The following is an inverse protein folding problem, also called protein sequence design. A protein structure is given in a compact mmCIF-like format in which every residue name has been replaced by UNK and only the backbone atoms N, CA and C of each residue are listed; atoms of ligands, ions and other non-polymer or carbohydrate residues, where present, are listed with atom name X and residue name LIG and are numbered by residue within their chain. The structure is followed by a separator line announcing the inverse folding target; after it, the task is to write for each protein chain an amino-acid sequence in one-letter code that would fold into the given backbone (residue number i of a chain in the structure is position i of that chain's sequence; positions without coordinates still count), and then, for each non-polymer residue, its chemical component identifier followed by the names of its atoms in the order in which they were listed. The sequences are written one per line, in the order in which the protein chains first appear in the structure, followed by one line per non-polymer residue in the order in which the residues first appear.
data_IF_838750550908
#
_entry.id   IF_838750550908
#
_cell.length_a   1.000
_cell.length_b   1.000
_cell.length_c   1.000
_cell.angle_alpha   90.00
_cell.angle_beta   90.00
_cell.angle_gamma   90.00
#
_symmetry.space_group_name_H-M   'P 1'
#
loop_
_entity.id
_entity.type
_entity.pdbx_description
1 polymer ?
#
# COMPACT_ATOMS: atom_id res chain seq x y z
N UNK A 1 -34.87 11.21 13.05
CA UNK A 1 -33.75 12.90 12.93
C UNK A 1 -33.43 12.90 11.07
N UNK A 2 -34.40 12.04 10.14
CA UNK A 2 -34.74 12.66 9.18
C UNK A 2 -35.62 13.34 8.55
N UNK A 3 -36.63 14.11 8.84
CA UNK A 3 -37.92 14.83 9.02
C UNK A 3 -37.88 16.50 9.22
N UNK A 4 -36.10 16.26 9.64
CA UNK A 4 -35.81 18.16 10.12
C UNK A 4 -35.36 18.68 8.73
N UNK A 5 -34.57 17.63 8.15
CA UNK A 5 -33.48 18.10 6.97
C UNK A 5 -34.16 18.55 5.68
N UNK A 6 -35.66 18.39 5.61
CA UNK A 6 -36.15 18.89 4.17
C UNK A 6 -36.69 20.23 4.52
N UNK A 7 -36.38 20.98 5.56
CA UNK A 7 -37.39 22.37 5.37
C UNK A 7 -36.29 23.49 5.35
N UNK A 8 -35.26 23.29 5.93
CA UNK A 8 -34.13 24.52 6.05
C UNK A 8 -33.10 24.92 4.92
N UNK A 9 -33.80 23.64 3.57
CA UNK A 9 -32.82 24.11 2.19
C UNK A 9 -33.48 24.83 1.16
N UNK A 10 -34.55 25.47 1.98
CA UNK A 10 -35.79 26.25 0.67
C UNK A 10 -35.80 27.12 0.48
N UNK A 11 -35.57 28.26 1.28
CA UNK A 11 -36.04 29.54 2.03
C UNK A 11 -34.65 30.60 1.83
N UNK A 12 -33.74 30.39 1.32
CA UNK A 12 -32.00 31.64 1.84
C UNK A 12 -31.73 31.29 0.67
N UNK A 13 -32.36 31.66 -0.92
CA UNK A 13 -31.75 33.03 -1.44
C UNK A 13 -32.60 32.99 -2.58
N UNK A 14 -33.55 33.34 -2.87
CA UNK A 14 -34.31 34.52 -4.05
C UNK A 14 -34.49 35.66 -3.53
N UNK A 15 -34.62 36.91 -3.46
CA UNK A 15 -34.61 38.42 -2.96
C UNK A 15 -33.91 38.57 -1.46
N UNK A 16 -32.92 39.45 -1.57
CA UNK A 16 -32.95 40.65 -1.85
C UNK A 16 -31.56 41.40 -1.81
N UNK A 17 -30.45 41.93 -2.79
CA UNK A 17 -29.70 42.58 -2.33
C UNK A 17 -29.50 42.97 -4.00
N UNK A 18 -29.52 44.85 -4.19
CA UNK A 18 -29.47 45.01 -5.99
C UNK A 18 -27.16 45.37 -5.79
N UNK A 19 -27.63 45.37 -7.44
CA UNK A 19 -25.64 45.44 -7.74
C UNK A 19 -24.62 46.42 -6.94
N UNK A 20 -25.38 47.01 -6.24
CA UNK A 20 -25.06 48.60 -5.61
C UNK A 20 -24.25 48.49 -4.52
N UNK A 21 -24.54 47.62 -3.52
CA UNK A 21 -24.37 47.23 -1.93
C UNK A 21 -23.12 46.08 -2.04
N UNK A 22 -22.33 45.50 -3.20
CA UNK A 22 -21.57 44.95 -3.05
C UNK A 22 -20.01 45.25 -2.88
N UNK A 23 -19.53 46.66 -3.02
CA UNK A 23 -18.59 47.61 -2.54
C UNK A 23 -18.70 48.44 -0.79
N UNK A 24 -17.90 48.11 -0.05
CA UNK A 24 -17.63 48.34 0.82
C UNK A 24 -18.73 47.57 2.25
N UNK A 25 -18.04 46.84 3.02
CA UNK A 25 -18.50 46.05 4.06
C UNK A 25 -17.76 45.20 5.16
N UNK A 26 -17.23 45.76 6.04
CA UNK A 26 -16.33 45.14 6.93
C UNK A 26 -16.59 43.24 7.27
N UNK A 27 -16.25 42.17 7.03
CA UNK A 27 -16.21 40.84 6.93
C UNK A 27 -16.81 41.16 8.75
N UNK A 28 -16.13 41.88 9.67
CA UNK A 28 -16.23 41.55 11.04
C UNK A 28 -17.49 41.91 11.96
N UNK A 29 -18.34 42.74 10.97
CA UNK A 29 -19.43 43.41 11.93
C UNK A 29 -20.86 42.73 10.93
N UNK A 30 -20.31 41.15 10.56
CA UNK A 30 -21.88 40.45 10.33
C UNK A 30 -21.78 39.56 11.29
N UNK A 31 -20.78 39.22 12.41
CA UNK A 31 -20.88 38.13 13.24
C UNK A 31 -21.51 38.35 14.67
N UNK A 32 -22.17 39.74 14.88
CA UNK A 32 -22.84 40.46 15.78
C UNK A 32 -24.20 40.18 15.75
N UNK A 33 -24.69 39.92 14.66
CA UNK A 33 -26.29 39.47 14.73
C UNK A 33 -26.87 37.90 14.72
N UNK A 34 -26.10 36.94 14.87
CA UNK A 34 -26.55 35.88 14.22
C UNK A 34 -26.82 34.89 15.75
N UNK A 35 -27.79 34.33 15.99
CA UNK A 35 -28.16 33.44 17.21
C UNK A 35 -26.69 32.20 17.19
N UNK A 36 -26.90 31.43 18.59
CA UNK A 36 -25.92 30.47 18.89
C UNK A 36 -26.03 28.96 17.85
N UNK A 37 -27.19 28.87 17.73
CA UNK A 37 -27.41 27.54 16.64
C UNK A 37 -26.95 27.81 15.32
N UNK A 38 -26.85 29.06 14.18
CA UNK A 38 -26.40 29.39 13.45
C UNK A 38 -24.92 29.35 13.30
N UNK A 39 -24.14 29.86 14.13
CA UNK A 39 -22.65 29.41 13.95
C UNK A 39 -22.19 28.13 14.01
N UNK A 40 -22.75 27.69 14.84
CA UNK A 40 -22.21 26.29 15.16
C UNK A 40 -22.73 25.23 13.56
N UNK A 41 -23.72 25.61 12.54
CA UNK A 41 -23.66 24.70 11.41
C UNK A 41 -22.29 25.20 10.11
N UNK A 42 -22.51 26.70 10.56
CA UNK A 42 -21.30 27.24 9.11
C UNK A 42 -19.94 26.45 9.90
N UNK A 43 -19.47 26.58 11.09
CA UNK A 43 -18.20 25.58 11.74
C UNK A 43 -18.25 23.99 11.30
N UNK A 44 -19.33 23.99 11.16
CA UNK A 44 -19.05 22.46 10.67
C UNK A 44 -18.76 22.45 9.49
N UNK A 45 -19.46 22.52 8.85
CA UNK A 45 -19.54 22.62 7.12
C UNK A 45 -18.28 23.46 6.78
N UNK A 46 -17.17 24.62 7.33
CA UNK A 46 -15.99 24.43 6.82
C UNK A 46 -15.34 23.79 7.42
N UNK A 47 -15.09 22.94 8.88
CA UNK A 47 -14.26 22.29 9.04
C UNK A 47 -14.76 21.09 8.10
N UNK A 48 -16.11 20.59 8.04
CA UNK A 48 -16.28 19.09 6.99
C UNK A 48 -15.55 19.41 5.37
N UNK A 49 -15.52 20.47 5.20
CA UNK A 49 -14.77 20.84 3.91
C UNK A 49 -13.61 21.03 3.72
N UNK A 50 -12.93 21.66 5.31
CA UNK A 50 -11.33 21.94 5.42
C UNK A 50 -10.53 20.04 5.56
N UNK A 51 -11.47 19.43 6.48
CA UNK A 51 -11.43 18.08 6.50
C UNK A 51 -11.22 17.52 5.31
N UNK A 52 -12.24 17.24 4.35
CA UNK A 52 -12.76 16.88 3.17
C UNK A 52 -11.35 16.94 2.33
N UNK A 53 -11.21 18.34 2.27
CA UNK A 53 -9.98 18.84 0.64
C UNK A 53 -8.97 18.06 1.57
N UNK A 54 -8.38 18.02 2.86
CA UNK A 54 -7.28 18.03 3.08
C UNK A 54 -7.13 16.75 3.22
N UNK A 55 -8.48 15.60 3.44
CA UNK A 55 -8.09 13.92 3.08
C UNK A 55 -8.21 13.93 1.14
N UNK A 56 -8.54 14.56 0.45
CA UNK A 56 -8.43 14.52 -1.28
C UNK A 56 -6.57 15.05 -0.98
N UNK A 57 -6.11 16.01 -0.85
CA UNK A 57 -4.77 16.43 -0.71
C UNK A 57 -3.96 15.55 -0.02
N UNK A 58 -4.38 14.83 0.57
CA UNK A 58 -3.11 14.02 1.37
C UNK A 58 -2.97 12.62 -0.12
N UNK A 59 -4.32 12.35 -0.57
CA UNK A 59 -4.15 11.26 -1.55
C UNK A 59 -3.03 11.96 -2.82
N UNK A 60 -2.99 13.23 -3.22
CA UNK A 60 -2.03 13.52 -4.42
C UNK A 60 -0.67 13.29 -3.84
N UNK A 61 0.06 12.82 -2.51
CA UNK A 61 1.62 13.51 -2.27
C UNK A 61 2.23 11.78 -1.63
N UNK A 62 2.32 11.33 -3.43
CA UNK A 62 3.02 9.96 -3.18
C UNK A 62 2.69 9.26 -4.69
N UNK A 63 3.34 8.52 -5.10
CA UNK A 63 3.07 7.26 -6.01
C UNK A 63 2.28 6.39 -5.75
N UNK A 64 0.96 6.92 -6.82
CA UNK A 64 -0.18 5.92 -6.06
C UNK A 64 -0.06 4.40 -6.54
N UNK A 65 1.34 4.28 -6.18
CA UNK A 65 1.27 2.61 -6.84
C UNK A 65 2.33 2.35 -5.37
N UNK A 66 1.77 0.64 -4.95
CA UNK A 66 2.66 0.03 -4.38
C UNK A 66 4.03 0.06 -4.21
N UNK A 67 4.96 0.04 -3.43
CA UNK A 67 6.49 0.08 -3.44
C UNK A 67 6.69 -1.51 -3.07
N UNK A 68 7.63 -2.04 -4.11
CA UNK A 68 8.60 -3.24 -3.60
C UNK A 68 9.91 -2.75 -3.91
N UNK A 69 10.52 -2.99 -2.19
CA UNK A 69 12.14 -2.49 -2.16
C UNK A 69 12.85 -3.91 -1.77
N UNK A 70 13.53 -4.00 -2.88
CA UNK A 70 14.53 -5.27 -2.83
C UNK A 70 15.89 -4.88 -1.87
N UNK A 71 16.35 -5.66 -0.46
CA UNK A 71 17.46 -5.72 -0.37
C UNK A 71 18.24 -6.73 -0.59
N UNK A 72 19.65 -7.09 -0.51
CA UNK A 72 20.46 -8.17 -0.49
C UNK A 72 20.17 -9.31 0.50
N UNK A 73 19.90 -8.61 1.57
CA UNK A 73 19.77 -9.76 2.67
C UNK A 73 19.11 -9.21 3.74
N UNK A 74 18.01 -10.27 4.75
CA UNK A 74 17.60 -9.47 6.15
C UNK A 74 17.81 -8.63 6.51
N UNK A 75 19.28 -8.31 6.95
CA UNK A 75 19.97 -6.95 7.64
C UNK A 75 20.33 -5.84 7.02
N UNK A 76 20.10 -5.93 5.35
CA UNK A 76 20.10 -4.58 4.74
C UNK A 76 18.34 -4.09 4.54
N UNK A 77 17.21 -5.16 4.52
CA UNK A 77 15.86 -4.82 4.36
C UNK A 77 15.56 -4.71 5.79
N UNK A 78 16.13 -5.21 7.22
CA UNK A 78 16.11 -4.20 8.05
C UNK A 78 16.54 -2.77 8.52
N UNK A 79 16.97 -2.47 7.69
CA UNK A 79 18.14 -1.03 8.20
C UNK A 79 17.25 -0.48 7.39
N UNK A 80 16.85 -0.31 5.98
CA UNK A 80 16.15 -0.08 5.43
C UNK A 80 15.10 0.36 5.98
N UNK A 81 13.46 -0.40 6.30
CA UNK A 81 12.68 0.03 7.00
C UNK A 81 13.61 1.22 8.11
N UNK A 82 14.22 0.70 9.31
CA UNK A 82 14.69 1.39 10.23
C UNK A 82 14.85 3.05 10.25
N UNK A 83 15.98 3.23 9.01
CA UNK A 83 16.19 4.42 8.49
C UNK A 83 14.78 4.90 7.88
N UNK A 84 13.93 4.21 7.39
CA UNK A 84 12.36 4.78 6.37
C UNK A 84 11.89 5.46 7.80
N UNK A 85 11.51 4.66 9.20
CA UNK A 85 10.78 5.03 10.21
C UNK A 85 11.64 6.29 11.08
N UNK A 86 12.73 6.01 11.09
CA UNK A 86 13.11 7.18 11.84
C UNK A 86 12.94 8.50 10.65
N UNK A 87 13.40 8.39 9.75
CA UNK A 87 13.10 10.18 8.82
C UNK A 87 11.68 10.19 8.76
N UNK A 88 10.44 9.28 8.50
CA UNK A 88 9.32 9.53 8.98
C UNK A 88 8.85 9.76 10.61
N UNK A 89 9.31 9.94 11.35
CA UNK A 89 9.58 10.09 12.42
C UNK A 89 9.84 11.65 12.65
N UNK A 90 10.99 11.66 12.19
CA UNK A 90 11.69 13.09 12.55
C UNK A 90 11.22 14.33 11.48
N UNK A 91 10.59 13.63 10.22
CA UNK A 91 10.28 14.69 9.28
C UNK A 91 8.30 15.08 9.67
N UNK A 92 8.05 13.99 10.82
CA UNK A 92 6.83 14.34 11.28
C UNK A 92 7.13 15.36 12.05
N UNK A 93 7.78 15.00 13.09
CA UNK A 93 8.33 16.40 14.18
C UNK A 93 6.95 16.10 15.29
N UNK A 94 6.74 14.99 15.93
CA UNK A 94 5.74 14.84 16.99
C UNK A 94 5.80 15.96 17.70
N UNK A 95 4.96 16.12 18.49
CA UNK A 95 4.46 17.13 20.30
C UNK A 95 3.90 16.18 20.49
N UNK A 96 3.51 16.56 21.62
CA UNK A 96 2.54 16.02 22.41
C UNK A 96 0.98 16.31 22.45
N UNK A 97 0.57 17.10 21.60
CA UNK A 97 -0.51 17.34 20.99
C UNK A 97 -0.69 16.54 19.32
N UNK A 98 0.00 16.59 19.36
CA UNK A 98 -0.03 16.11 17.99
C UNK A 98 1.48 14.67 17.79
N UNK A 99 1.07 13.63 18.25
CA UNK A 99 2.25 12.00 18.26
C UNK A 99 1.88 11.66 17.46
N UNK A 100 3.07 10.90 17.28
CA UNK A 100 2.94 9.96 15.95
C UNK A 100 2.62 8.76 16.25
N UNK A 101 1.88 8.49 15.69
CA UNK A 101 1.20 7.06 15.92
C UNK A 101 1.29 5.97 15.08
N UNK A 102 1.99 5.03 16.02
CA UNK A 102 3.04 3.79 14.89
C UNK A 102 2.27 2.15 15.51
N UNK A 103 1.75 1.74 14.44
CA UNK A 103 1.63 -0.02 14.26
C UNK A 103 2.88 -0.58 14.16
N UNK A 104 3.21 -1.65 15.47
CA UNK A 104 4.16 -2.50 15.64
C UNK A 104 3.46 -3.88 15.63
N UNK A 105 5.18 -5.19 14.92
CA UNK A 105 4.13 -6.45 14.88
C UNK A 105 5.16 -6.96 15.92
N UNK A 106 5.11 -8.10 16.04
CA UNK A 106 5.81 -9.12 16.78
C UNK A 106 6.64 -10.55 16.14
N UNK A 107 7.30 -11.14 16.26
CA UNK A 107 7.92 -12.26 15.66
C UNK A 107 9.63 -11.68 15.47
N UNK A 108 10.16 -12.45 14.22
CA UNK A 108 11.59 -12.48 14.08
C UNK A 108 11.35 -11.99 12.90
N UNK A 109 11.13 -11.15 12.50
CA UNK A 109 10.94 -10.37 11.04
C UNK A 109 11.44 -8.72 11.28
N UNK A 110 10.69 -8.34 12.61
CA UNK A 110 10.85 -6.94 12.97
C UNK A 110 12.39 -7.02 13.89
N UNK A 111 12.47 -7.94 14.25
CA UNK A 111 13.41 -8.05 15.42
C UNK A 111 14.68 -6.92 14.42
N UNK A 112 15.53 -7.00 13.69
CA UNK A 112 16.35 -6.69 12.94
C UNK A 112 16.26 -5.13 13.12
N UNK A 113 15.04 -4.44 13.06
CA UNK A 113 14.65 -3.42 12.63
C UNK A 113 14.51 -2.83 14.36
N UNK A 114 13.78 -3.68 15.03
CA UNK A 114 13.77 -3.11 16.86
C UNK A 114 15.08 -2.48 16.84
N UNK A 115 15.97 -3.62 16.86
CA UNK A 115 17.59 -3.38 17.68
C UNK A 115 18.24 -2.25 16.44
N UNK A 116 17.74 -2.02 14.84
CA UNK A 116 18.50 -0.98 14.77
C UNK A 116 17.63 0.78 15.07
N UNK A 117 16.49 0.65 15.64
CA UNK A 117 15.84 1.88 16.18
C UNK A 117 16.32 2.04 17.37
N UNK A 118 16.79 1.13 18.69
CA UNK A 118 16.93 1.07 19.93
C UNK A 118 18.76 1.54 19.78
N UNK A 119 19.36 1.23 18.66
CA UNK A 119 20.46 1.76 18.76
C UNK A 119 20.77 3.13 18.23
N UNK A 120 19.84 3.79 17.18
CA UNK A 120 19.16 5.08 16.64
C UNK A 120 18.99 6.01 17.64
N UNK A 121 18.22 5.32 18.80
CA UNK A 121 17.86 6.25 19.99
C UNK A 121 19.19 6.57 20.80
N UNK A 122 19.48 5.20 21.35
CA UNK A 122 21.03 5.48 22.17
C UNK A 122 22.22 6.50 21.30
N UNK A 123 22.66 6.24 20.14
CA UNK A 123 23.04 7.17 19.60
C UNK A 123 22.45 8.89 19.55
N UNK A 124 21.20 8.77 20.35
CA UNK A 124 20.46 10.51 19.94
C UNK A 124 20.06 10.76 18.89
N UNK A 125 20.08 10.02 18.01
CA UNK A 125 19.62 10.26 16.81
C UNK A 125 18.22 10.41 16.78
N UNK A 126 17.07 9.49 17.24
CA UNK A 126 15.57 9.84 17.36
C UNK A 126 15.10 9.63 18.93
N UNK A 127 13.85 10.04 19.28
CA UNK A 127 13.09 9.71 20.62
C UNK A 127 11.91 9.26 19.95
N UNK A 128 11.43 8.96 21.00
CA UNK A 128 10.20 7.82 21.11
C UNK A 128 8.78 8.62 22.41
N UNK A 129 9.61 9.92 22.62
CA UNK A 129 8.58 10.56 23.71
C UNK A 129 7.54 10.75 23.02
N UNK A 130 7.12 11.13 22.37
CA UNK A 130 5.82 11.79 21.71
C UNK A 130 5.35 11.01 20.50
N UNK A 131 5.73 9.44 20.86
CA UNK A 131 5.45 8.21 19.72
C UNK A 131 3.98 7.55 20.89
N UNK A 132 3.50 7.20 19.69
CA UNK A 132 2.15 6.28 20.59
C UNK A 132 2.41 5.05 19.75
N UNK A 133 1.66 4.01 20.46
CA UNK A 133 2.56 2.72 19.67
C UNK A 133 1.21 1.69 19.77
N UNK A 134 0.70 1.10 19.13
CA UNK A 134 -0.43 -0.22 18.63
C UNK A 134 0.19 -1.50 18.47
N UNK A 135 0.07 -2.18 18.97
CA UNK A 135 0.70 -3.41 18.58
C UNK A 135 -0.61 -4.71 17.76
N UNK A 136 -0.48 -5.33 16.92
CA UNK A 136 -1.25 -5.97 15.99
C UNK A 136 -2.01 -6.63 16.83
N UNK A 137 -1.34 -7.81 17.94
CA UNK A 137 -2.05 -8.58 18.61
C UNK A 137 -1.28 -9.23 19.70
N UNK A 138 -2.18 -10.21 20.57
CA UNK A 138 -1.94 -11.11 21.80
C UNK A 138 -2.48 -11.99 21.88
N UNK A 139 -1.98 -13.20 22.85
CA UNK A 139 -2.54 -14.17 22.73
C UNK A 139 -3.18 -14.10 24.18
N UNK A 140 -4.95 -14.35 23.69
CA UNK A 140 -5.85 -14.93 24.84
C UNK A 140 -5.88 -16.04 26.35
N UNK A 141 -5.39 -15.65 27.28
CA UNK A 141 -5.34 -15.93 28.34
C UNK A 141 -3.61 -16.84 28.90
N UNK A 142 -2.92 -16.14 28.02
CA UNK A 142 -1.15 -15.91 28.38
C UNK A 142 -1.04 -14.76 29.75
N UNK A 143 -0.97 -15.50 30.72
CA UNK A 143 -0.21 -14.61 31.50
C UNK A 143 0.52 -13.43 31.00
N UNK A 144 0.45 -11.84 31.15
CA UNK A 144 1.19 -10.77 30.22
C UNK A 144 2.86 -10.84 30.62
N UNK A 145 3.31 -11.25 31.96
CA UNK A 145 4.73 -11.71 32.09
C UNK A 145 5.34 -12.64 31.58
N UNK A 146 4.42 -13.40 30.79
CA UNK A 146 4.76 -15.28 30.26
C UNK A 146 6.39 -14.67 29.29
N UNK A 147 7.14 -15.24 28.62
CA UNK A 147 8.26 -14.94 28.50
C UNK A 147 7.92 -14.78 26.77
N UNK A 148 6.83 -15.58 26.32
CA UNK A 148 6.39 -15.95 25.23
C UNK A 148 4.91 -14.85 24.98
N UNK A 149 4.80 -13.78 25.92
CA UNK A 149 3.28 -13.22 25.63
C UNK A 149 4.34 -12.20 25.20
N UNK A 150 2.68 -11.11 24.47
CA UNK A 150 3.37 -10.30 22.49
C UNK A 150 3.82 -8.79 23.94
N UNK A 151 2.95 -8.81 25.25
CA UNK A 151 3.53 -7.61 25.62
C UNK A 151 5.43 -8.14 26.03
N UNK A 152 5.93 -9.15 27.11
CA UNK A 152 7.42 -9.80 27.01
C UNK A 152 8.19 -9.17 26.14
N UNK A 153 7.73 -10.14 24.62
CA UNK A 153 8.24 -9.51 23.18
C UNK A 153 8.84 -7.86 23.29
N UNK A 154 7.68 -7.97 22.99
CA UNK A 154 7.72 -5.82 23.11
C UNK A 154 8.72 -5.26 24.03
N UNK A 155 8.71 -5.45 25.23
CA UNK A 155 9.69 -5.40 26.27
C UNK A 155 10.76 -5.14 26.34
N UNK A 156 10.94 -6.65 25.81
CA UNK A 156 12.53 -7.23 25.55
C UNK A 156 13.45 -6.63 24.68
N UNK A 157 12.39 -6.65 23.11
CA UNK A 157 12.89 -6.47 22.37
C UNK A 157 13.29 -4.71 21.52
N UNK A 158 12.17 -4.20 22.46
CA UNK A 158 11.96 -2.22 22.37
C UNK A 158 11.64 -1.74 23.15
N UNK A 159 10.61 -1.69 23.78
CA UNK A 159 10.28 -0.53 24.41
C UNK A 159 11.42 -0.60 26.14
N UNK A 160 11.72 -1.62 26.80
CA UNK A 160 13.00 -1.22 27.65
C UNK A 160 14.07 -0.36 27.15
N UNK A 161 14.26 -0.10 25.97
CA UNK A 161 15.12 0.16 25.56
C UNK A 161 15.43 2.37 24.75
N UNK A 162 13.90 2.72 24.71
CA UNK A 162 13.44 3.54 24.05
C UNK A 162 13.16 4.32 25.08
N UNK A 163 12.59 5.80 24.71
CA UNK A 163 12.21 6.50 25.65
C UNK A 163 10.50 6.95 25.52
N UNK A 164 10.17 5.56 25.03
CA UNK A 164 8.42 6.14 24.84
C UNK A 164 7.91 6.15 26.25
N UNK A 165 6.96 6.99 26.53
CA UNK A 165 6.15 6.76 27.76
C UNK A 165 5.19 5.60 28.00
N UNK A 166 5.20 4.90 28.81
CA UNK A 166 4.96 3.57 29.09
C UNK A 166 3.08 3.91 29.28
N UNK A 167 2.09 5.08 28.92
CA UNK A 167 0.69 5.14 28.98
C UNK A 167 0.74 5.53 27.50
N UNK A 168 1.41 5.74 26.32
CA UNK A 168 1.92 5.68 25.00
C UNK A 168 1.96 4.01 24.22
N UNK A 169 2.21 3.13 25.04
CA UNK A 169 2.02 1.99 24.88
C UNK A 169 0.74 1.25 24.62
N UNK A 170 0.38 0.77 23.35
CA UNK A 170 -0.93 -0.27 23.27
C UNK A 170 -0.89 -1.45 23.10
N UNK A 171 -1.19 -2.42 23.41
CA UNK A 171 -1.28 -3.76 23.57
C UNK A 171 -2.60 -4.65 23.59
N UNK A 172 -2.78 -5.42 23.04
CA UNK A 172 -4.34 -5.78 23.28
C UNK A 172 -3.86 -6.37 24.67
N UNK A 173 -5.31 -6.15 25.14
CA UNK A 173 -5.08 -7.20 26.91
C UNK A 173 -6.58 -8.84 26.16
N UNK A 174 -4.98 -9.75 26.13
CA UNK A 174 -5.68 -10.99 26.06
C UNK A 174 -6.06 -11.51 27.56
N UNK A 175 -6.15 -11.14 28.63
CA UNK A 175 -6.79 -11.39 30.08
C UNK A 175 -8.02 -11.22 30.64
N UNK A 176 -8.45 -9.53 29.51
CA UNK A 176 -9.76 -9.09 29.98
C UNK A 176 -10.69 -9.69 29.98
N UNK A 177 -11.94 -9.65 30.87
CA UNK A 177 -13.03 -10.21 31.42
C UNK A 177 -14.25 -10.38 30.26
N UNK A 178 -13.91 -9.48 29.14
CA UNK A 178 -14.63 -8.89 27.80
C UNK A 178 -14.19 -8.78 27.08
N UNK A 179 -13.55 -10.12 26.50
CA UNK A 179 -12.99 -9.48 24.83
C UNK A 179 -13.45 -9.07 23.73
N UNK A 180 -14.55 -8.74 23.91
CA UNK A 180 -15.09 -8.20 22.63
C UNK A 180 -14.73 -6.91 23.49
N UNK A 181 -15.44 -6.31 24.19
CA UNK A 181 -15.34 -5.26 24.99
C UNK A 181 -13.94 -4.33 24.42
N UNK A 182 -12.55 -5.37 25.17
CA UNK A 182 -11.41 -4.94 24.23
C UNK A 182 -10.83 -4.65 23.03
N UNK A 183 -11.79 -5.16 22.65
CA UNK A 183 -11.30 -5.17 20.89
C UNK A 183 -11.73 -3.84 20.24
N UNK A 184 -13.46 -3.58 21.02
CA UNK A 184 -13.82 -1.95 21.32
C UNK A 184 -12.96 -1.27 21.29
N UNK A 185 -12.78 -1.13 22.10
CA UNK A 185 -11.62 0.15 23.30
C UNK A 185 -10.26 -0.33 22.40
N UNK A 186 -9.66 -1.22 21.72
CA UNK A 186 -8.33 -0.58 21.05
C UNK A 186 -8.68 -0.04 19.63
N UNK A 187 -10.37 -0.55 19.13
CA UNK A 187 -10.08 0.60 18.15
C UNK A 187 -10.54 2.04 18.31
N UNK A 188 -11.41 2.06 19.60
CA UNK A 188 -11.61 3.31 20.03
C UNK A 188 -10.59 4.32 20.47
N UNK A 189 -9.17 3.79 21.25
CA UNK A 189 -8.13 4.45 21.01
C UNK A 189 -7.13 4.36 20.02
N UNK A 190 -7.62 3.83 19.42
CA UNK A 190 -6.76 3.87 17.77
C UNK A 190 -7.29 5.63 16.70
N UNK A 191 -8.61 5.58 16.98
CA UNK A 191 -9.33 6.28 16.61
C UNK A 191 -8.97 7.86 17.11
N UNK A 192 -9.14 7.54 18.88
CA UNK A 192 -8.92 8.88 19.75
C UNK A 192 -7.43 9.34 19.19
N UNK A 193 -6.63 8.69 18.81
CA UNK A 193 -5.53 9.05 18.64
C UNK A 193 -4.70 9.52 17.35
N UNK A 194 -5.92 9.82 16.28
CA UNK A 194 -6.08 10.38 15.13
C UNK A 194 -5.67 9.55 14.15
N UNK A 195 -5.96 8.12 14.09
CA UNK A 195 -5.47 6.67 13.62
C UNK A 195 -4.19 7.01 13.16
N UNK A 196 -3.71 5.47 12.68
CA UNK A 196 -2.62 5.24 12.34
C UNK A 196 -2.04 5.88 11.45
N UNK A 197 -0.37 6.47 11.87
CA UNK A 197 0.17 7.08 10.77
C UNK A 197 1.28 6.42 10.11
N UNK A 198 2.19 5.40 10.38
CA UNK A 198 2.38 4.05 9.83
C UNK A 198 2.33 3.27 10.58
N UNK A 199 1.83 2.26 9.83
CA UNK A 199 1.51 0.77 10.34
C UNK A 199 3.00 -0.26 9.94
N UNK A 200 3.73 -0.87 10.45
CA UNK A 200 5.08 -1.98 10.30
C UNK A 200 4.13 -3.02 10.09
N UNK A 201 4.08 -3.93 9.78
CA UNK A 201 3.58 -5.03 9.59
C UNK A 201 4.80 -6.63 9.24
N UNK A 202 4.31 -7.56 9.59
CA UNK A 202 4.93 -8.85 8.53
C UNK A 202 3.91 -9.86 8.03
N UNK A 203 4.45 -10.67 7.53
CA UNK A 203 3.99 -11.85 6.94
C UNK A 203 3.80 -13.00 7.19
N UNK A 204 2.86 -14.08 7.51
CA UNK A 204 3.27 -15.87 7.82
C UNK A 204 3.32 -16.08 6.18
N UNK A 205 3.66 -17.38 6.10
CA UNK A 205 4.14 -18.15 5.16
C UNK A 205 2.51 -18.64 4.04
N UNK A 206 1.44 -18.82 5.04
CA UNK A 206 0.43 -18.52 4.01
C UNK A 206 -0.50 -17.38 4.00
N UNK A 207 0.47 -16.54 4.16
CA UNK A 207 0.00 -14.96 3.29
C UNK A 207 -1.03 -13.84 4.85
N UNK A 208 -0.82 -14.73 5.65
CA UNK A 208 -1.68 -14.02 6.63
C UNK A 208 -0.52 -12.29 7.04
N UNK A 209 -1.74 -11.60 7.87
CA UNK A 209 -1.17 -10.18 8.69
C UNK A 209 -1.38 -10.56 9.74
N UNK A 210 -0.56 -10.11 11.01
CA UNK A 210 -1.54 -10.95 12.66
C UNK A 210 -2.09 -11.74 12.12
N UNK A 211 -2.70 -12.47 13.49
CA UNK A 211 -3.88 -13.26 13.28
C UNK A 211 -4.24 -13.13 12.02
N UNK A 212 -5.00 -12.35 11.24
CA UNK A 212 -5.96 -12.76 9.78
C UNK A 212 -5.23 -13.49 9.45
N UNK A 213 -5.69 -14.99 9.58
CA UNK A 213 -5.33 -16.29 8.60
C UNK A 213 -6.00 -16.25 7.53
N UNK A 214 -6.12 -16.89 6.68
CA UNK A 214 -6.89 -17.32 5.78
C UNK A 214 -8.19 -17.75 5.56
N UNK A 215 -8.66 -16.74 5.10
CA UNK A 215 -10.18 -16.84 4.91
C UNK A 215 -10.99 -16.25 5.74
N UNK A 216 -10.27 -14.86 6.21
CA UNK A 216 -10.15 -13.61 7.43
C UNK A 216 -11.51 -12.83 6.29
N UNK A 217 -12.16 -12.12 6.77
CA UNK A 217 -13.33 -11.33 6.04
C UNK A 217 -11.77 -9.89 5.76
N UNK A 218 -11.37 -9.50 4.38
CA UNK A 218 -11.13 -8.25 4.58
C UNK A 218 -11.25 -7.07 4.61
N UNK A 219 -12.48 -6.86 5.05
CA UNK A 219 -12.66 -5.63 5.70
C UNK A 219 -13.14 -5.96 7.46
N UNK A 220 -12.29 -7.39 8.32
CA UNK A 220 -12.29 -7.42 9.63
C UNK A 220 -11.59 -5.62 9.99
N UNK A 221 -12.31 -6.02 11.53
CA UNK A 221 -11.96 -5.04 12.49
C UNK A 221 -11.45 -6.07 13.70
N UNK A 222 -10.79 -5.36 14.59
CA UNK A 222 -10.55 -5.63 15.74
C UNK A 222 -11.02 -7.07 16.54
N UNK A 223 -10.66 -8.22 16.59
CA UNK A 223 -11.48 -9.15 16.93
C UNK A 223 -10.43 -9.99 17.82
N UNK A 224 -11.70 -11.35 18.50
CA UNK A 224 -11.00 -12.73 18.72
C UNK A 224 -11.03 -13.29 17.95
N UNK A 225 -9.61 -14.12 17.55
CA UNK A 225 -9.65 -15.18 16.74
C UNK A 225 -8.93 -16.38 16.82
N UNK A 226 -10.05 -17.49 16.62
CA UNK A 226 -8.83 -19.06 16.84
C UNK A 226 -8.35 -19.35 16.40
N UNK A 227 -6.94 -19.37 16.86
CA UNK A 227 -5.97 -19.68 15.72
C UNK A 227 -5.98 -21.19 15.21
N UNK A 228 -5.35 -21.40 13.94
CA UNK A 228 -5.64 -22.47 13.04
C UNK A 228 -4.31 -23.54 13.35
N UNK A 229 -4.53 -24.69 12.74
CA UNK A 229 -3.84 -25.53 13.25
C UNK A 229 -2.11 -25.28 12.89
N UNK A 230 -2.02 -25.09 11.20
CA UNK A 230 -0.51 -24.32 11.22
C UNK A 230 -0.07 -23.12 11.72
N UNK A 231 -0.67 -22.58 12.47
CA UNK A 231 -0.10 -21.66 13.26
C UNK A 231 0.13 -21.70 14.99
N UNK A 232 -0.73 -22.87 15.18
CA UNK A 232 -0.26 -23.52 16.29
C UNK A 232 0.94 -24.16 16.28
N UNK A 233 0.78 -25.22 15.27
CA UNK A 233 2.16 -26.13 14.83
C UNK A 233 3.55 -24.76 14.55
N UNK A 234 3.22 -24.06 13.83
CA UNK A 234 4.60 -22.92 14.00
C UNK A 234 4.61 -22.25 15.28
N UNK A 235 4.36 -22.26 15.80
CA UNK A 235 4.24 -21.55 17.57
C UNK A 235 4.75 -22.44 18.68
N UNK A 236 4.30 -23.66 18.06
CA UNK A 236 5.02 -24.50 19.21
C UNK A 236 6.25 -24.24 19.70
N UNK A 237 7.40 -23.89 18.89
CA UNK A 237 8.62 -24.13 18.72
C UNK A 237 8.84 -23.24 19.87
N UNK A 238 8.11 -22.18 20.25
CA UNK A 238 8.03 -21.18 21.46
C UNK A 238 8.10 -21.81 22.79
N UNK A 239 6.95 -22.85 22.72
CA UNK A 239 6.27 -22.87 24.03
C UNK A 239 6.49 -24.65 24.05
N UNK A 240 8.07 -24.76 24.43
CA UNK A 240 8.72 -26.31 24.45
C UNK A 240 8.23 -26.99 23.14
N UNK A 241 7.99 -27.17 22.24
CA UNK A 241 7.74 -27.77 20.83
C UNK A 241 6.55 -28.56 21.47
N UNK A 242 5.30 -28.27 22.09
CA UNK A 242 4.11 -28.65 22.55
C UNK A 242 3.20 -27.79 22.52
N UNK A 243 2.37 -28.09 21.20
CA UNK A 243 1.16 -27.97 20.49
C UNK A 243 -0.29 -27.15 21.56
N UNK A 244 -0.42 -28.20 22.83
CA UNK A 244 -0.83 -27.88 23.81
C UNK A 244 -0.53 -26.92 24.90
N UNK A 245 0.18 -26.38 24.71
CA UNK A 245 0.82 -25.49 25.91
C UNK A 245 0.68 -24.01 25.17
N UNK A 246 0.66 -23.91 23.43
CA UNK A 246 0.11 -22.55 22.69
C UNK A 246 -0.80 -22.65 22.57
N UNK A 247 -1.16 -21.48 23.33
CA UNK A 247 -2.89 -20.61 23.29
C UNK A 247 -3.31 -20.78 21.79
N UNK A 248 -4.76 -21.58 22.24
CA UNK A 248 -5.99 -21.54 20.85
C UNK A 248 -6.62 -20.24 20.26
N UNK A 249 -6.42 -19.50 20.72
CA UNK A 249 -7.10 -18.11 20.70
C UNK A 249 -5.89 -16.60 20.75
N UNK A 250 -6.35 -15.31 20.27
CA UNK A 250 -5.51 -14.29 20.42
C UNK A 250 -6.77 -13.35 20.05
N UNK A 251 -6.22 -12.07 20.26
CA UNK A 251 -6.98 -10.89 19.94
C UNK A 251 -5.54 -10.34 18.97
N UNK A 252 -6.40 -9.86 18.11
CA UNK A 252 -6.01 -9.19 16.40
C UNK A 252 -6.61 -7.85 16.17
N UNK A 253 -5.88 -6.90 15.89
CA UNK A 253 -6.41 -6.02 14.43
C UNK A 253 -6.95 -6.76 13.42
N UNK A 254 -8.24 -6.28 12.93
CA UNK A 254 -8.49 -6.59 11.80
C UNK A 254 -7.40 -6.09 10.91
N UNK A 255 -7.92 -6.61 9.25
CA UNK A 255 -7.38 -6.19 8.18
C UNK A 255 -8.20 -4.75 7.67
N UNK A 256 -9.18 -4.64 7.87
CA UNK A 256 -9.20 -2.81 7.77
C UNK A 256 -8.86 -2.66 8.65
N UNK A 257 -8.45 -2.22 9.60
CA UNK A 257 -8.15 -1.47 10.80
C UNK A 257 -6.42 -1.18 10.55
N UNK A 258 -5.67 -2.26 9.65
CA UNK A 258 -5.00 -2.22 9.22
C UNK A 258 -4.63 -0.79 8.16
N UNK A 259 -5.32 -1.38 6.96
CA UNK A 259 -5.92 -0.55 5.92
C UNK A 259 -6.14 0.34 6.19
N UNK A 260 -6.82 1.12 7.64
CA UNK A 260 -7.01 2.49 7.50
C UNK A 260 -5.83 3.03 8.44
N UNK A 261 -4.61 3.00 8.44
CA UNK A 261 -3.06 3.26 8.54
C UNK A 261 -3.03 4.50 7.50
N UNK A 262 -2.39 5.46 7.46
CA UNK A 262 -2.10 6.70 6.26
C UNK A 262 -1.22 5.97 5.65
N UNK A 263 -0.45 5.10 5.69
CA UNK A 263 0.96 3.75 5.59
C UNK A 263 1.44 2.89 5.77
N UNK A 264 1.25 1.87 5.31
CA UNK A 264 1.76 0.49 5.82
C UNK A 264 2.98 -0.22 4.90
N UNK A 265 3.66 -0.42 5.60
CA UNK A 265 4.93 -1.25 5.52
C UNK A 265 5.16 -2.16 5.71
N UNK A 266 5.56 -3.04 4.99
CA UNK A 266 5.56 -5.04 5.07
C UNK A 266 7.33 -5.23 5.37
N UNK A 267 7.85 -5.63 6.63
CA UNK A 267 8.58 -6.53 6.34
C UNK A 267 9.03 -8.02 5.61
N UNK A 268 9.34 -8.76 4.77
CA UNK A 268 9.08 -10.00 4.11
C UNK A 268 10.45 -10.85 3.86
N UNK A 269 11.29 -11.66 4.31
CA UNK A 269 12.63 -11.78 4.73
C UNK A 269 12.60 -13.49 4.62
N UNK A 270 13.65 -14.08 3.56
CA UNK A 270 13.60 -15.45 3.30
C UNK A 270 12.93 -15.87 2.64
N UNK A 271 13.35 -17.65 2.11
CA UNK A 271 12.43 -18.11 0.83
C UNK A 271 11.66 -18.81 1.25
N UNK A 272 11.00 -19.03 2.95
CA UNK A 272 10.17 -19.47 3.02
C UNK A 272 8.90 -18.39 3.03
N UNK A 273 9.27 -17.40 2.44
CA UNK A 273 7.94 -16.32 2.61
C UNK A 273 7.63 -15.84 1.08
N UNK A 274 8.22 -17.08 -0.16
CA UNK A 274 8.66 -16.06 -1.41
C UNK A 274 7.05 -16.38 -2.64
N UNK A 275 6.38 -17.61 -1.98
CA UNK A 275 5.31 -17.68 -2.39
C UNK A 275 4.03 -16.88 -1.80
N UNK A 276 4.07 -16.56 -0.23
CA UNK A 276 3.42 -15.61 0.48
C UNK A 276 3.89 -14.19 -0.85
N UNK A 277 4.36 -14.42 -0.61
CA UNK A 277 5.02 -12.76 -1.26
C UNK A 277 4.20 -12.46 -2.93
N UNK A 278 4.54 -13.68 -3.52
CA UNK A 278 3.92 -13.50 -5.15
C UNK A 278 2.50 -13.53 -4.97
N UNK A 279 1.84 -14.60 -4.00
CA UNK A 279 0.47 -14.48 -3.47
C UNK A 279 -0.07 -13.21 -4.23
N UNK A 280 0.76 -12.15 -2.68
CA UNK A 280 0.10 -11.13 -2.46
C UNK A 280 0.53 -9.99 -3.86
N UNK A 281 1.77 -10.13 -4.08
CA UNK A 281 1.90 -8.76 -5.08
C UNK A 281 1.42 -9.05 -7.12
N UNK A 282 1.82 -10.28 -7.24
CA UNK A 282 1.28 -10.98 -8.42
C UNK A 282 -0.60 -11.80 -8.30
N UNK A 283 -0.80 -12.10 -7.74
CA UNK A 283 -1.91 -12.38 -7.35
C UNK A 283 -3.22 -11.23 -7.10
N UNK A 284 -4.23 -11.90 -7.43
CA UNK A 284 -5.19 -10.58 -7.18
C UNK A 284 -6.04 -11.08 -5.63
N UNK A 285 -6.48 -9.81 -5.40
CA UNK A 285 -7.04 -9.62 -3.49
C UNK A 285 -7.61 -10.76 -3.51
N UNK A 286 -7.42 -11.65 -2.37
CA UNK A 286 -8.25 -12.76 -1.83
C UNK A 286 -7.64 -12.82 -0.75
N UNK A 287 -8.76 -13.41 -0.06
CA UNK A 287 -8.88 -13.86 1.36
C UNK A 287 -8.15 -14.81 2.02
N UNK A 288 -7.95 -15.93 1.14
CA UNK A 288 -6.95 -16.59 1.68
C UNK A 288 -5.31 -15.88 1.76
N UNK A 289 -4.98 -15.13 1.05
CA UNK A 289 -4.08 -14.29 1.32
C UNK A 289 -4.02 -13.32 2.11
N UNK A 290 -4.10 -12.70 2.88
CA UNK A 290 -5.24 -11.75 3.74
C UNK A 290 -4.04 -10.40 2.98
N UNK A 291 -3.25 -10.44 3.24
CA UNK A 291 -2.29 -9.37 2.71
C UNK A 291 -1.79 -9.20 1.32
N UNK A 292 -2.60 -9.41 0.54
CA UNK A 292 -3.25 -9.62 -0.63
C UNK A 292 -4.39 -8.07 -0.92
N UNK A 293 -4.75 -7.72 0.23
CA UNK A 293 -5.25 -6.46 0.38
C UNK A 293 -4.86 -4.92 0.30
N UNK A 294 -3.53 -5.49 0.69
CA UNK A 294 -2.40 -4.09 0.26
C UNK A 294 -2.51 -3.37 -0.76
N UNK A 295 -3.03 -4.18 -1.75
CA UNK A 295 -3.16 -4.11 -2.96
C UNK A 295 -4.37 -2.69 -3.24
N UNK A 296 -4.81 -2.28 -2.25
CA UNK A 296 -6.19 -1.55 -2.02
C UNK A 296 -5.41 -0.38 -1.64
N UNK A 297 -4.45 -0.72 -1.08
CA UNK A 297 -4.26 0.54 -0.17
C UNK A 297 -2.77 1.30 -0.42
N UNK A 298 -3.12 3.08 -1.09
CA UNK A 298 -2.99 4.02 -1.39
C UNK A 298 -1.37 4.46 -1.34
N UNK A 299 -1.15 3.88 0.24
CA UNK A 299 0.38 4.02 0.66
C UNK A 299 1.05 2.63 1.37
N UNK A 300 0.84 2.04 0.21
CA UNK A 300 1.61 0.31 0.47
C UNK A 300 3.23 0.39 0.06
N UNK A 301 4.14 -0.26 1.44
CA UNK A 301 5.39 -0.50 1.03
C UNK A 301 5.46 -1.46 1.42
N UNK A 302 6.43 -2.74 0.40
CA UNK A 302 6.85 -3.94 1.15
C UNK A 302 8.81 -3.67 0.49
N UNK A 303 9.27 -4.12 1.93
CA UNK A 303 10.51 -4.07 1.53
C UNK A 303 11.23 -5.88 1.99
N UNK A 304 11.76 -6.34 1.22
CA UNK A 304 12.43 -7.20 0.93
C UNK A 304 13.82 -7.93 0.89
N UNK A 305 14.29 -9.14 1.51
CA UNK A 305 15.11 -9.29 0.68
C UNK A 305 15.63 -10.52 -0.33
N UNK A 306 16.26 -10.62 -1.12
CA UNK A 306 16.34 -11.26 -2.55
C UNK A 306 16.02 -12.67 -2.11
N UNK A 307 16.17 -13.32 -1.24
CA UNK A 307 15.24 -14.91 -0.91
C UNK A 307 14.13 -14.98 -0.92
N UNK A 308 13.27 -13.93 -0.51
CA UNK A 308 11.71 -13.68 -0.44
C UNK A 308 11.45 -13.24 -2.08
N UNK A 309 12.16 -12.89 -2.87
CA UNK A 309 11.76 -13.11 -4.15
C UNK A 309 11.79 -14.23 -5.33
N UNK A 310 12.17 -15.35 -4.43
CA UNK A 310 12.53 -16.52 -5.56
C UNK A 310 11.28 -16.93 -6.48
N UNK A 311 9.89 -16.88 -6.18
CA UNK A 311 9.06 -16.94 -6.66
C UNK A 311 7.98 -15.94 -7.42
N UNK A 312 8.62 -14.60 -7.26
CA UNK A 312 8.38 -13.65 -8.40
C UNK A 312 8.93 -13.67 -9.86
N UNK A 313 7.83 -13.39 -10.63
CA UNK A 313 8.26 -12.94 -12.70
C UNK A 313 9.84 -12.40 -12.34
N UNK A 314 10.62 -12.49 -12.90
CA UNK A 314 11.91 -12.25 -13.34
C UNK A 314 11.47 -10.15 -14.46
N UNK A 315 10.24 -10.52 -14.54
CA UNK A 315 9.91 -8.93 -15.08
C UNK A 315 9.49 -8.32 -13.86
N UNK A 316 8.58 -8.28 -12.88
CA UNK A 316 8.08 -8.23 -11.57
C UNK A 316 9.16 -7.32 -10.52
N UNK A 317 10.50 -8.08 -10.49
CA UNK A 317 11.71 -8.01 -10.05
C UNK A 317 12.06 -6.82 -10.42
N UNK A 318 12.76 -6.73 -12.24
CA UNK A 318 13.24 -5.89 -12.56
C UNK A 318 12.37 -4.78 -12.62
N UNK A 319 11.15 -4.91 -13.08
CA UNK A 319 10.12 -3.51 -12.88
C UNK A 319 10.46 -2.76 -11.90
N UNK A 320 10.52 -3.09 -10.82
CA UNK A 320 10.53 -2.96 -8.82
C UNK A 320 11.44 -1.75 -8.77
N UNK A 321 12.61 -3.20 -9.52
CA UNK A 321 14.39 -2.21 -9.17
C UNK A 321 14.58 -0.77 -10.16
N UNK A 322 14.28 -0.97 -11.53
CA UNK A 322 14.12 -0.05 -11.61
C UNK A 322 13.13 1.20 -11.71
N UNK A 323 12.19 1.29 -11.16
CA UNK A 323 11.45 2.53 -10.77
C UNK A 323 12.37 3.14 -9.76
N UNK A 324 12.56 2.05 -8.53
CA UNK A 324 13.25 2.79 -7.35
C UNK A 324 14.51 3.48 -7.83
N UNK A 325 15.31 3.04 -8.79
CA UNK A 325 16.64 3.70 -9.13
C UNK A 325 15.87 4.44 -10.05
N UNK A 326 15.59 5.11 -10.99
CA UNK A 326 15.09 6.11 -11.32
C UNK A 326 14.64 7.42 -11.00
N UNK A 327 13.72 6.92 -9.61
CA UNK A 327 13.17 7.33 -8.49
C UNK A 327 14.18 8.09 -7.93
N UNK A 328 14.97 7.21 -7.28
CA UNK A 328 16.29 7.92 -6.52
C UNK A 328 16.98 8.57 -7.36
N UNK A 329 17.35 8.50 -9.22
CA UNK A 329 18.41 8.99 -9.43
C UNK A 329 17.56 10.71 -9.60
N UNK A 330 16.23 11.04 -9.86
CA UNK A 330 15.80 11.96 -9.92
C UNK A 330 15.39 12.49 -8.66
N UNK A 331 16.00 12.10 -7.87
CA UNK A 331 15.95 12.94 -6.06
C UNK A 331 14.11 13.21 -5.92
N UNK A 332 13.46 11.69 -6.39
CA UNK A 332 12.08 11.47 -5.50
C UNK A 332 12.36 11.08 -4.81
N UNK A 333 12.31 11.47 -3.41
CA UNK A 333 12.21 10.69 -1.97
C UNK A 333 10.73 9.51 -1.98
N UNK A 334 11.01 8.82 -1.61
CA UNK A 334 9.60 7.92 -1.46
C UNK A 334 8.85 8.05 -0.04
N UNK A 335 9.56 8.93 1.09
CA UNK A 335 8.51 9.19 1.37
C UNK A 335 7.47 10.31 2.01
N UNK A 336 6.30 9.56 2.41
CA UNK A 336 5.32 10.57 2.36
C UNK A 336 5.41 11.86 3.40
N UNK A 337 5.14 12.75 2.74
CA UNK A 337 5.17 14.25 2.88
C UNK A 337 4.62 14.42 4.49
N UNK A 338 4.10 15.42 5.20
CA UNK A 338 3.77 15.28 6.47
C UNK A 338 2.67 16.04 5.90
N UNK A 339 1.07 15.84 6.36
CA UNK A 339 0.28 17.03 5.89
C UNK A 339 0.40 18.37 5.71
N UNK A 340 1.16 19.15 6.89
CA UNK A 340 1.83 20.27 7.27
C UNK A 340 2.10 20.83 5.68
N UNK A 341 3.39 19.61 5.55
CA UNK A 341 4.06 19.96 4.14
C UNK A 341 2.70 19.94 2.92
N UNK A 342 1.96 19.11 3.06
CA UNK A 342 1.26 19.13 1.76
C UNK A 342 0.11 20.45 1.49
N UNK A 343 -0.20 20.49 2.80
CA UNK A 343 -0.60 22.24 3.28
C UNK A 343 -0.39 23.25 2.43
N UNK A 344 1.26 23.53 3.16
CA UNK A 344 1.97 24.70 2.62
C UNK A 344 2.06 24.63 0.94
N UNK A 345 2.71 23.61 0.78
CA UNK A 345 2.72 23.29 -0.74
C UNK A 345 1.32 23.56 -1.66
N UNK A 346 -0.03 23.41 -1.43
CA UNK A 346 -1.29 23.49 -1.42
C UNK A 346 -1.79 25.01 -1.71
N UNK A 347 -1.04 25.51 -0.35
CA UNK A 347 -1.45 26.75 0.09
C UNK A 347 0.06 27.86 -1.35
N UNK A 348 0.84 27.39 -1.34
CA UNK A 348 1.92 27.66 -2.37
C UNK A 348 0.76 28.15 -3.80
N UNK A 349 0.59 26.82 -4.29
CA UNK A 349 0.15 26.41 -5.44
C UNK A 349 -1.47 27.15 -5.71
N UNK A 350 -2.14 27.32 -4.89
CA UNK A 350 -2.81 28.60 -4.83
C UNK A 350 -2.80 29.71 -5.29
N UNK A 351 -1.70 30.46 -4.99
CA UNK A 351 -1.00 31.66 -4.39
C UNK A 351 -0.22 31.76 -6.49
N UNK A 352 -0.07 30.82 -6.75
CA UNK A 352 0.50 30.65 -7.87
C UNK A 352 -0.31 30.89 -9.05
N UNK A 353 -1.72 30.02 -8.75
CA UNK A 353 -2.84 29.81 -9.63
C UNK A 353 -3.49 30.96 -9.88
N UNK A 354 -3.64 31.74 -8.70
CA UNK A 354 -4.91 33.22 -8.20
C UNK A 354 -3.41 34.45 -8.77
N UNK A 355 -2.33 34.08 -9.28
CA UNK A 355 -1.79 35.10 -9.53
C UNK A 355 -1.99 35.86 -10.66
N UNK A 356 -2.07 36.65 -11.35
CA UNK A 356 -2.03 37.18 -12.83
C UNK A 356 -1.12 36.40 -13.78
N UNK A 357 -1.63 35.43 -15.14
CA UNK A 357 -0.51 35.19 -15.69
C UNK A 357 -0.17 35.88 -16.67
N UNK A 358 1.03 36.38 -16.84
CA UNK A 358 1.41 36.78 -18.08
C UNK A 358 1.22 36.36 -19.39
N UNK A 359 0.88 37.14 -20.42
CA UNK A 359 0.39 36.68 -21.38
C UNK A 359 1.43 35.45 -22.21
N UNK A 360 0.96 34.17 -22.23
CA UNK A 360 1.89 33.23 -22.99
C UNK A 360 2.13 33.66 -24.90
N UNK A 361 3.55 33.33 -24.93
CA UNK A 361 4.26 33.61 -26.07
C UNK A 361 2.81 33.12 -27.11
N UNK A 362 2.52 33.74 -28.00
CA UNK A 362 1.67 33.33 -29.30
C UNK A 362 2.59 31.96 -30.21
N UNK A 363 3.92 31.92 -29.69
CA UNK A 363 4.66 30.92 -30.39
C UNK A 363 4.25 29.59 -30.31
N UNK A 364 3.33 29.40 -29.47
CA UNK A 364 2.87 28.14 -28.90
C UNK A 364 1.61 28.00 -29.75
N UNK A 365 1.02 28.90 -30.16
CA UNK A 365 -0.31 28.68 -31.03
C UNK A 365 0.04 28.55 -32.43
N UNK A 366 1.10 28.66 -33.04
CA UNK A 366 1.30 28.97 -34.36
C UNK A 366 1.27 27.36 -34.66
N UNK A 367 0.39 26.83 -35.44
CA UNK A 367 0.94 25.45 -35.78
C UNK A 367 2.20 25.25 -36.71
N UNK A 368 2.73 24.04 -36.94
CA UNK A 368 3.93 23.78 -37.82
C UNK A 368 3.99 24.50 -39.04
N UNK A 369 4.70 25.39 -39.26
CA UNK A 369 4.55 26.04 -40.85
C UNK A 369 5.15 24.84 -41.74
N UNK A 370 4.27 24.65 -42.75
CA UNK A 370 4.64 23.66 -43.82
C UNK A 370 5.80 24.30 -44.48
N UNK A 371 7.01 23.71 -44.31
CA UNK A 371 8.19 23.70 -44.70
C UNK A 371 8.47 23.69 -46.12
N UNK A 372 8.07 24.38 -46.78
CA UNK A 372 8.15 25.20 -48.59
C UNK A 372 9.05 24.85 -48.86
N UNK A 373 10.33 24.34 -48.37
CA UNK A 373 11.85 24.20 -48.81
C UNK A 373 12.17 22.59 -49.19
N UNK A 374 11.46 21.93 -50.46
CA UNK A 374 11.82 20.45 -50.58
C UNK A 374 12.02 21.06 -52.01
N UNK A 375 13.95 21.41 -52.37
CA UNK A 375 14.41 21.52 -53.48
C UNK A 375 14.29 20.09 -54.37
N UNK A 376 13.49 20.69 -55.73
CA UNK A 376 12.92 20.17 -56.38
C UNK A 376 14.01 19.99 -57.77
N UNK A 377 15.14 19.05 -57.57
CA UNK A 377 15.94 18.68 -58.80
C UNK A 377 15.22 18.57 -59.79
N UNK A 378 14.96 18.88 -60.96
CA UNK A 378 14.92 18.70 -62.09
C UNK A 378 16.30 18.75 -63.24
N UNK A 379 16.72 17.69 -63.53
CA UNK A 379 17.24 17.84 -65.08
C UNK A 379 16.20 17.79 -66.26
N UNK A 380 16.49 18.29 -67.27
CA UNK A 380 15.24 18.48 -68.08
C UNK A 380 15.62 17.16 -69.46
N UNK A 381 14.08 17.09 -69.87
CA UNK A 381 13.74 16.23 -70.82
C UNK A 381 13.27 17.07 -71.69
N UNK A 382 13.40 16.64 -72.78
CA UNK A 382 12.97 17.65 -74.15
C UNK A 382 12.00 17.36 -74.42
N UNK A 383 10.95 18.16 -75.12
CA UNK A 383 10.50 18.23 -76.03
C UNK A 383 8.43 18.55 -75.84
N UNK A 384 7.98 19.35 -76.04
CA UNK A 384 6.42 19.82 -76.50
C UNK A 384 5.47 19.02 -78.16
N UNK A 385 4.60 19.29 -77.90
CA UNK A 385 3.54 19.02 -77.06
C UNK A 385 1.89 18.26 -77.38
N UNK A 386 0.62 18.76 -76.66
CA UNK A 386 -0.38 18.73 -77.31
C UNK A 386 -1.22 18.56 -76.08
N UNK A 387 -2.86 19.57 -76.13
CA UNK A 387 -4.04 19.67 -76.59
C UNK A 387 -4.86 19.04 -75.04
N UNK A 388 -5.83 19.83 -74.79
CA UNK A 388 -6.99 20.03 -74.71
C UNK A 388 -7.76 19.38 -73.69
N UNK A 389 -8.92 20.53 -72.55
CA UNK A 389 -9.97 20.13 -72.43
C UNK A 389 -10.92 19.09 -71.16
N UNK A 390 -11.04 19.89 -70.39
CA UNK A 390 -12.39 20.10 -69.52
C UNK A 390 -13.24 18.38 -68.70
N UNK A 391 -13.44 19.12 -67.99
CA UNK A 391 -14.86 18.68 -67.03
C UNK A 391 -14.60 17.37 -65.95
N UNK A 392 -15.00 17.77 -64.52
CA UNK A 392 -15.76 16.89 -63.48
C UNK A 392 -15.48 14.91 -63.47
N UNK A 393 -14.82 15.02 -62.41
CA UNK A 393 -16.20 14.04 -61.66
C UNK A 393 -15.00 13.32 -60.36
N UNK A 394 -15.30 13.01 -59.36
CA UNK A 394 -15.91 12.60 -58.40
C UNK A 394 -15.57 12.02 -57.12
N UNK A 395 -15.79 12.17 -55.91
CA UNK A 395 -15.36 11.91 -54.41
C UNK A 395 -14.92 10.32 -54.63
N UNK A 396 -13.88 9.77 -54.48
CA UNK A 396 -13.94 8.45 -53.95
C UNK A 396 -13.85 7.84 -52.60
N UNK A 397 -14.80 7.29 -52.46
CA UNK A 397 -15.20 6.29 -51.10
C UNK A 397 -14.05 5.64 -50.63
N UNK A 398 -13.92 5.83 -49.02
CA UNK A 398 -12.24 5.06 -48.38
C UNK A 398 -12.86 3.72 -48.65
N UNK A 399 -12.30 2.87 -49.15
CA UNK A 399 -12.45 0.85 -48.86
C UNK A 399 -11.38 1.09 -47.97
N UNK A 400 -11.93 0.72 -47.19
CA UNK A 400 -11.35 -0.11 -45.71
C UNK A 400 -10.47 -1.28 -45.80
N UNK A 401 -9.42 -1.31 -46.03
CA UNK A 401 -8.24 -2.88 -46.37
C UNK A 401 -8.50 -3.73 -45.26
N UNK A 402 -8.94 -4.80 -45.91
CA UNK A 402 -9.71 -5.90 -45.04
C UNK A 402 -8.34 -6.28 -44.58
N UNK A 403 -8.06 -7.09 -43.40
CA UNK A 403 -7.38 -7.29 -42.47
C UNK A 403 -7.06 -9.00 -42.46
N UNK A 404 -5.72 -9.69 -43.01
CA UNK A 404 -5.70 -11.01 -43.28
C UNK A 404 -5.95 -12.13 -42.07
N UNK A 405 -6.67 -12.89 -42.31
CA UNK A 405 -6.83 -13.80 -41.56
C UNK A 405 -5.65 -14.74 -40.78
N UNK A 406 -5.56 -14.77 -39.27
CA UNK A 406 -4.61 -15.79 -38.74
C UNK A 406 -4.07 -17.17 -38.90
N UNK A 407 -3.17 -17.32 -39.23
CA UNK A 407 -2.56 -18.94 -39.81
C UNK A 407 -2.15 -19.56 -38.28
N UNK A 408 -2.81 -20.36 -37.97
CA UNK A 408 -2.95 -20.91 -36.63
C UNK A 408 -1.91 -22.22 -36.74
N UNK A 409 -0.32 -21.76 -36.22
CA UNK A 409 1.16 -22.43 -36.59
C UNK A 409 0.86 -23.59 -35.16
N UNK A 410 0.68 -25.21 -35.38
CA UNK A 410 0.46 -25.82 -34.44
C UNK A 410 2.10 -26.64 -34.44
N UNK A 411 2.81 -26.43 -32.98
CA UNK A 411 3.61 -26.82 -32.85
C UNK A 411 4.06 -28.39 -33.10
N UNK A 412 3.47 -29.49 -34.12
CA UNK A 412 3.82 -30.54 -34.46
C UNK A 412 4.72 -30.63 -35.72
N UNK A 413 4.51 -28.93 -36.57
CA UNK A 413 4.92 -29.21 -38.32
C UNK A 413 6.41 -28.58 -37.89
N UNK A 414 6.90 -28.56 -37.06
CA UNK A 414 8.25 -28.07 -36.45
C UNK A 414 9.42 -28.92 -36.25
N UNK A 415 8.66 -30.23 -36.41
CA UNK A 415 10.11 -31.45 -36.24
C UNK A 415 10.66 -32.17 -37.75
N UNK A 416 11.36 -32.25 -37.67
CA UNK A 416 11.89 -33.11 -38.87
C UNK A 416 11.81 -33.80 -38.77
N UNK A 417 11.61 -35.42 -40.08
CA UNK A 417 11.02 -36.40 -40.27
C UNK A 417 12.69 -37.01 -40.41
N UNK A 418 12.06 -37.88 -38.88
CA UNK A 418 13.38 -39.05 -38.87
C UNK A 418 12.50 -40.41 -39.19
N UNK A 419 13.66 -40.94 -39.93
CA UNK A 419 13.36 -42.45 -40.63
C UNK A 419 13.01 -43.26 -39.54
N UNK A 420 12.63 -44.23 -39.81
CA UNK A 420 12.89 -45.60 -38.80
C UNK A 420 13.63 -46.24 -38.99
N UNK A 421 14.49 -46.29 -37.77
CA UNK A 421 15.93 -46.91 -37.25
C UNK A 421 14.93 -48.69 -36.89
N UNK A 422 14.88 -50.01 -37.40
CA UNK A 422 15.21 -51.01 -36.85
C UNK A 422 15.72 -50.99 -36.18
N UNK A 423 15.93 -51.61 -35.04
CA UNK A 423 16.29 -52.15 -33.72
C UNK A 423 15.74 -51.84 -32.25
N UNK A 424 14.64 -52.45 -32.00
CA UNK A 424 14.69 -52.83 -30.69
C UNK A 424 13.99 -54.25 -30.12
N UNK A 425 14.59 -55.10 -30.20
CA UNK A 425 14.54 -56.81 -30.62
C UNK A 425 15.44 -57.23 -28.99
N UNK A 426 14.37 -57.26 -28.12
CA UNK A 426 14.84 -58.06 -26.54
C UNK A 426 14.80 -57.37 -25.54
N UNK A 427 13.50 -56.46 -25.06
CA UNK A 427 13.04 -56.38 -23.90
C UNK A 427 11.69 -56.29 -23.49
N UNK A 428 11.60 -57.88 -22.81
CA UNK A 428 10.53 -57.94 -22.23
C UNK A 428 9.80 -57.68 -20.81
N UNK A 429 8.91 -57.06 -21.13
CA UNK A 429 8.11 -56.16 -19.66
C UNK A 429 7.50 -56.99 -18.90
N UNK A 430 8.10 -57.49 -17.64
CA UNK A 430 7.57 -57.79 -16.79
C UNK A 430 6.46 -57.48 -15.61
N UNK A 431 5.43 -57.64 -15.92
CA UNK A 431 4.39 -56.44 -14.87
C UNK A 431 4.83 -56.94 -13.40
N UNK A 432 5.25 -55.82 -12.64
CA UNK A 432 5.02 -55.84 -11.11
C UNK A 432 3.95 -55.45 -10.51
N UNK A 433 3.32 -56.64 -9.42
CA UNK A 433 1.95 -55.82 -9.17
C UNK A 433 2.19 -54.88 -7.80
N UNK A 434 1.14 -53.86 -8.25
CA UNK A 434 1.48 -52.43 -7.49
C UNK A 434 0.95 -52.53 -5.67
N UNK A 435 1.81 -52.41 -4.84
CA UNK A 435 1.12 -52.49 -3.39
C UNK A 435 0.99 -51.46 -2.77
N UNK A 436 0.03 -51.22 -1.92
CA UNK A 436 -0.77 -50.39 -1.26
C UNK A 436 0.50 -49.47 -0.27
N UNK A 437 0.29 -48.27 -0.33
CA UNK A 437 1.11 -47.40 0.61
C UNK A 437 0.71 -46.99 1.87
N UNK A 438 0.51 -47.94 2.65
CA UNK A 438 0.44 -47.59 4.09
C UNK A 438 1.28 -48.28 4.92
N UNK A 439 1.78 -48.07 6.14
CA UNK A 439 3.21 -48.19 6.16
C UNK A 439 4.35 -48.57 5.76
N UNK A 440 5.34 -47.59 6.40
CA UNK A 440 7.04 -46.91 6.51
C UNK A 440 7.12 -45.94 6.90
N UNK A 441 6.63 -45.32 7.89
CA UNK A 441 7.84 -44.25 8.83
C UNK A 441 8.13 -44.82 10.37
N UNK A 442 8.57 -45.68 10.15
CA UNK A 442 8.92 -45.81 11.63
C UNK A 442 11.14 -46.15 11.34
N UNK A 443 11.81 -45.62 12.43
CA UNK A 443 13.18 -45.59 12.59
C UNK A 443 13.86 -44.09 11.41
N UNK A 444 14.39 -43.48 11.54
CA UNK A 444 15.65 -42.92 11.35
C UNK A 444 16.05 -41.91 12.52
N UNK A 445 16.42 -42.50 14.02
CA UNK A 445 17.28 -41.73 14.74
C UNK A 445 19.00 -42.52 14.97
N UNK A 446 19.35 -41.83 13.90
CA UNK A 446 21.10 -41.71 14.42
C UNK A 446 21.34 -40.68 14.09
#
# INVERSE_FOLDING_TARGET
MEKAWRTCGSIFLATVLTPQQRRSVDFLALISFLSPQKTTCFYQSFIFSRLHSLHTLSRIAGPDTMRLIIRDDKATASKYISDYIIHRIKSFAPTPEKPFVLGLPTGSSPEGIYKNLVKAHKNGEISFKDVITFNMDEYVGIPREHPESYHSFMYKHFFSHVDVDPAHINILNGNAEDLEEECIAYEEKVQRAGGIELFLGGIGPDGHIAFNEPGSSLKSRTRVKTLAYDTILANSRFFDNDINKVPKMALTVGIQTVLDAREVVIIITGPHKSLALQRCVEGGVNHMWTLSSLQLHPHAMIVVDEDATLELQVKTVKYFKSIEQVATSQGFGQALASAQTILKKRDSVRIKLDSPKSPTSKSFLAGPKPDLTRQITTEPQSAEPESTTNLSAPRPELTRQVTPEPVLDSMHTRLPETKPANGLEGLEVKELPIKAMHERVDSATA
#
